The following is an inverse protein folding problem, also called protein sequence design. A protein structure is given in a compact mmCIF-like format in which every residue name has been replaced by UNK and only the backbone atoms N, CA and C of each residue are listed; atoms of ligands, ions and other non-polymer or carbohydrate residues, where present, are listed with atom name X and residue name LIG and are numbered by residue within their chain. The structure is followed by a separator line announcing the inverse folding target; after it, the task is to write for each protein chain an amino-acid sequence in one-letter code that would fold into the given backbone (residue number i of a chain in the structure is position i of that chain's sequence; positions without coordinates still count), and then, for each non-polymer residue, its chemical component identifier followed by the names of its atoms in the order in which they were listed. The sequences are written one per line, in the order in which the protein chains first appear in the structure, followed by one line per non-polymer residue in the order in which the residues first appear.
data_IF_818179686894
#
_entry.id   IF_818179686894
#
_cell.length_a   1.000
_cell.length_b   1.000
_cell.length_c   1.000
_cell.angle_alpha   90.00
_cell.angle_beta   90.00
_cell.angle_gamma   90.00
#
_symmetry.space_group_name_H-M   'P 1'
#
loop_
_entity.id
_entity.type
_entity.pdbx_description
1 polymer ?
#
# COMPACT_ATOMS: atom_id res chain seq x y z
N UNK A 1 -26.80 6.00 14.59
CA UNK A 1 -25.92 5.25 15.42
C UNK A 1 -26.24 3.71 15.48
N UNK A 2 -27.09 3.11 14.47
CA UNK A 2 -27.65 1.93 14.48
C UNK A 2 -26.04 0.41 14.41
N UNK A 3 -25.19 0.94 14.13
CA UNK A 3 -24.11 0.00 14.08
C UNK A 3 -22.58 0.18 15.08
N UNK A 4 -22.52 -0.62 15.83
CA UNK A 4 -20.73 -0.23 17.12
C UNK A 4 -19.83 -0.87 15.76
N UNK A 5 -18.61 -0.70 16.09
CA UNK A 5 -17.51 -1.35 15.85
C UNK A 5 -17.82 -2.53 16.61
N UNK A 6 -16.94 -3.75 16.30
CA UNK A 6 -17.09 -5.53 15.57
C UNK A 6 -16.28 -5.57 16.94
N UNK A 7 -15.51 -4.85 17.06
CA UNK A 7 -13.82 -4.84 18.07
C UNK A 7 -13.33 -3.88 18.56
N UNK A 8 -12.48 -3.91 19.54
CA UNK A 8 -11.68 -2.40 19.70
C UNK A 8 -10.44 -3.09 19.15
N UNK A 9 -9.68 -1.71 18.81
CA UNK A 9 -8.76 -1.86 17.62
C UNK A 9 -8.20 -0.46 17.25
N UNK A 10 -7.41 -0.35 16.64
CA UNK A 10 -6.01 1.12 16.04
C UNK A 10 -6.10 0.69 14.55
N UNK A 11 -6.34 1.71 14.06
CA UNK A 11 -6.10 1.53 12.25
C UNK A 11 -5.33 2.59 12.17
N UNK A 12 -4.87 2.75 11.20
CA UNK A 12 -3.80 3.90 10.09
C UNK A 12 -3.85 3.86 9.19
N UNK A 13 -4.31 5.33 8.18
CA UNK A 13 -3.97 5.75 7.07
C UNK A 13 -2.89 6.40 7.02
N UNK A 14 -2.41 6.42 5.33
CA UNK A 14 -1.12 7.11 5.25
C UNK A 14 -1.13 7.14 3.84
N UNK A 15 -0.81 8.75 3.64
CA UNK A 15 -0.34 9.36 1.87
C UNK A 15 0.76 10.14 1.93
N UNK A 16 1.42 9.88 0.74
CA UNK A 16 2.58 11.37 0.80
C UNK A 16 2.61 11.58 -1.19
N UNK A 17 3.56 12.42 -1.61
CA UNK A 17 3.70 12.95 -2.73
C UNK A 17 4.39 11.96 -3.56
N UNK A 18 5.25 11.32 -2.86
CA UNK A 18 6.36 10.48 -3.63
C UNK A 18 6.26 10.05 -5.17
N UNK A 19 4.60 9.82 -5.07
CA UNK A 19 4.20 8.95 -6.27
C UNK A 19 2.81 9.28 -6.93
N UNK A 20 2.42 9.12 -8.42
CA UNK A 20 1.28 9.87 -8.47
C UNK A 20 -0.07 8.60 -7.66
N UNK A 21 0.31 7.96 -7.57
CA UNK A 21 -0.89 6.77 -6.70
C UNK A 21 -0.80 7.73 -5.19
N UNK A 22 0.20 8.25 -4.42
CA UNK A 22 0.17 8.69 -3.38
C UNK A 22 0.61 7.71 -2.36
N UNK A 23 1.48 6.73 -2.92
CA UNK A 23 2.04 6.27 -1.82
C UNK A 23 3.51 6.02 -1.84
N UNK A 24 4.06 5.73 -0.69
CA UNK A 24 5.65 5.71 -0.44
C UNK A 24 6.37 4.76 -1.61
N UNK A 25 7.10 5.43 -2.34
CA UNK A 25 7.65 4.35 -3.58
C UNK A 25 8.86 3.32 -2.78
N UNK A 26 9.06 2.95 -1.90
CA UNK A 26 9.62 1.90 -1.84
C UNK A 26 8.22 0.39 -1.87
N UNK A 27 7.18 0.92 -1.45
CA UNK A 27 6.28 0.07 -0.97
C UNK A 27 5.72 -0.48 -2.65
N UNK A 28 5.06 0.74 -3.22
CA UNK A 28 4.89 0.83 -4.99
C UNK A 28 5.51 -0.21 -5.55
N UNK A 29 6.72 0.30 -5.72
CA UNK A 29 7.75 -0.77 -6.37
C UNK A 29 8.13 -2.22 -6.04
N UNK A 30 7.45 -2.54 -4.89
CA UNK A 30 8.02 -3.47 -4.59
C UNK A 30 7.13 -4.70 -5.22
N UNK A 31 5.67 -4.22 -4.63
CA UNK A 31 4.42 -4.30 -5.09
C UNK A 31 4.38 -4.49 -6.91
N UNK A 32 4.53 -3.26 -7.55
CA UNK A 32 4.87 -3.82 -9.00
C UNK A 32 5.60 -4.52 -9.75
N UNK A 33 6.74 -4.55 -9.04
CA UNK A 33 7.41 -6.14 -9.62
C UNK A 33 7.22 -7.52 -9.01
N UNK A 34 6.46 -7.32 -8.03
CA UNK A 34 5.85 -8.91 -7.52
C UNK A 34 5.09 -9.09 -8.62
N UNK A 35 3.82 -8.19 -9.11
CA UNK A 35 2.81 -8.03 -9.95
C UNK A 35 3.63 -8.41 -11.23
N UNK A 36 4.60 -7.52 -11.95
CA UNK A 36 5.38 -7.68 -12.99
C UNK A 36 5.64 -9.25 -13.42
N UNK A 37 6.39 -9.65 -11.82
CA UNK A 37 6.71 -10.89 -12.12
C UNK A 37 6.04 -11.91 -12.56
N UNK A 38 4.61 -12.04 -11.91
CA UNK A 38 3.78 -13.19 -11.82
C UNK A 38 3.08 -13.14 -13.58
N UNK A 39 2.97 -11.42 -14.31
CA UNK A 39 2.76 -10.94 -15.54
C UNK A 39 3.46 -12.44 -15.84
N UNK A 40 4.77 -12.02 -16.32
CA UNK A 40 5.89 -12.22 -17.27
C UNK A 40 5.67 -13.52 -17.55
N UNK A 41 5.50 -14.79 -16.00
CA UNK A 41 5.19 -15.84 -15.76
C UNK A 41 4.45 -16.75 -16.38
N UNK A 42 2.82 -15.66 -16.13
CA UNK A 42 1.87 -16.37 -16.68
C UNK A 42 1.31 -16.41 -18.07
N UNK A 43 2.05 -15.31 -18.41
CA UNK A 43 1.99 -15.24 -20.04
C UNK A 43 3.27 -15.98 -20.66
N UNK A 44 4.09 -16.68 -19.95
CA UNK A 44 4.86 -17.60 -20.54
C UNK A 44 6.31 -16.69 -21.41
N UNK A 45 6.68 -15.50 -21.04
CA UNK A 45 7.81 -15.00 -21.25
C UNK A 45 8.99 -15.20 -21.09
N UNK A 46 8.89 -15.53 -19.11
CA UNK A 46 9.37 -16.16 -18.82
C UNK A 46 9.06 -17.72 -18.39
N UNK A 47 9.59 -18.51 -18.99
CA UNK A 47 8.52 -20.22 -18.74
C UNK A 47 9.22 -21.08 -17.74
N UNK A 48 10.58 -20.57 -17.11
CA UNK A 48 10.75 -21.18 -16.19
C UNK A 48 10.50 -20.57 -14.94
N UNK A 49 9.73 -19.22 -14.65
CA UNK A 49 9.28 -19.19 -13.28
C UNK A 49 8.44 -19.84 -12.51
N UNK A 50 7.85 -20.19 -11.39
CA UNK A 50 7.06 -20.57 -10.86
C UNK A 50 6.55 -19.40 -9.98
N UNK A 51 5.15 -20.23 -9.55
CA UNK A 51 4.25 -19.19 -8.45
C UNK A 51 5.42 -18.17 -7.10
N UNK A 52 6.26 -18.99 -6.52
CA UNK A 52 6.58 -18.31 -5.46
C UNK A 52 7.85 -17.03 -5.52
N UNK A 53 7.77 -16.06 -5.93
CA UNK A 53 8.39 -14.70 -5.52
C UNK A 53 8.27 -13.66 -4.38
N UNK A 54 9.48 -12.78 -4.34
CA UNK A 54 9.54 -11.91 -2.68
C UNK A 54 10.53 -10.59 -4.01
N UNK A 55 10.05 -9.36 -3.79
CA UNK A 55 10.73 -7.94 -4.40
C UNK A 55 10.65 -7.50 -3.01
N UNK A 56 12.25 -6.72 -2.91
CA UNK A 56 12.13 -5.70 -2.06
C UNK A 56 12.78 -4.35 -3.19
N UNK A 57 13.21 -3.17 -2.12
CA UNK A 57 13.31 -1.98 -2.88
C UNK A 57 13.74 -1.07 -1.70
N UNK A 58 15.62 -0.70 -2.05
CA UNK A 58 16.09 0.07 -1.17
C UNK A 58 15.96 1.45 -1.88
N UNK A 59 15.37 2.25 -1.56
CA UNK A 59 15.39 3.72 -1.86
C UNK A 59 16.38 4.55 -1.05
N UNK A 60 17.12 5.61 -1.48
CA UNK A 60 17.69 6.96 -1.13
C UNK A 60 16.93 8.31 -0.76
N UNK A 61 17.09 8.29 0.02
CA UNK A 61 16.16 9.73 0.79
C UNK A 61 17.60 11.07 1.22
N UNK A 62 17.42 12.09 1.08
CA UNK A 62 17.79 13.52 1.09
C UNK A 62 16.22 14.37 1.21
N UNK A 63 16.71 14.81 2.67
CA UNK A 63 15.56 15.74 2.82
C UNK A 63 14.64 14.81 3.39
N UNK A 64 14.25 13.63 3.66
CA UNK A 64 12.41 13.38 3.40
C UNK A 64 11.76 12.89 2.33
N UNK A 65 12.37 13.31 0.27
CA UNK A 65 12.70 12.82 -0.72
C UNK A 65 13.43 11.54 -1.17
N UNK A 66 12.55 10.82 -2.23
CA UNK A 66 13.51 9.82 -2.56
C UNK A 66 14.27 10.61 -3.88
N UNK A 67 15.47 10.04 -3.71
CA UNK A 67 16.26 10.45 -4.89
C UNK A 67 16.42 9.34 -5.80
N UNK A 68 17.09 8.16 -5.77
CA UNK A 68 16.98 6.83 -6.62
C UNK A 68 16.76 5.94 -5.87
N UNK A 69 16.46 5.05 -6.36
CA UNK A 69 16.84 3.07 -5.91
C UNK A 69 18.30 2.90 -5.97
N UNK A 70 18.40 2.41 -4.83
CA UNK A 70 19.72 1.92 -4.26
C UNK A 70 20.26 0.40 -4.91
N UNK A 71 18.55 -0.54 -4.49
CA UNK A 71 19.01 -1.96 -4.35
C UNK A 71 17.48 -2.01 -4.64
N UNK A 72 17.73 -3.23 -5.83
CA UNK A 72 16.31 -3.71 -6.08
C UNK A 72 16.92 -5.56 -5.84
N UNK A 73 16.25 -6.00 -4.91
CA UNK A 73 16.05 -7.42 -4.86
C UNK A 73 15.07 -8.25 -5.50
N UNK A 74 15.11 -9.35 -5.90
CA UNK A 74 14.00 -10.28 -6.57
C UNK A 74 14.70 -11.82 -5.83
N UNK A 75 13.61 -12.56 -5.24
CA UNK A 75 14.14 -13.66 -5.05
C UNK A 75 12.88 -14.39 -5.70
N UNK A 76 13.29 -14.94 -6.90
CA UNK A 76 11.92 -15.81 -8.00
C UNK A 76 12.12 -17.51 -7.72
N UNK A 77 11.15 -18.04 -7.69
CA UNK A 77 11.11 -19.91 -7.47
C UNK A 77 11.20 -20.01 -9.69
N UNK A 78 11.64 -21.04 -9.42
CA UNK A 78 12.13 -21.76 -11.27
C UNK A 78 12.13 -23.15 -11.22
N UNK A 79 12.33 -23.39 -12.22
CA UNK A 79 12.61 -24.66 -12.71
C UNK A 79 13.94 -24.87 -12.45
N UNK A 80 14.55 -26.25 -11.84
CA UNK A 80 15.84 -26.63 -11.61
C UNK A 80 16.82 -26.59 -13.43
N UNK A 81 17.57 -26.51 -12.85
CA UNK A 81 18.83 -26.39 -13.60
C UNK A 81 19.06 -24.86 -14.64
N UNK A 82 18.45 -23.62 -14.15
CA UNK A 82 18.11 -22.20 -14.53
C UNK A 82 19.41 -22.02 -13.98
N UNK A 83 20.28 -20.74 -14.78
CA UNK A 83 21.78 -20.31 -14.09
C UNK A 83 20.87 -19.12 -14.00
N UNK A 84 21.43 -18.59 -12.99
CA UNK A 84 21.19 -17.50 -12.00
C UNK A 84 21.45 -16.22 -12.57
N UNK A 85 22.79 -16.33 -12.92
CA UNK A 85 23.62 -14.83 -13.08
C UNK A 85 23.51 -14.89 -15.12
N UNK A 86 23.89 -15.48 -15.49
CA UNK A 86 23.70 -15.86 -17.27
C UNK A 86 22.68 -15.33 -17.90
N UNK A 87 21.42 -15.86 -17.02
CA UNK A 87 19.86 -16.28 -17.73
C UNK A 87 18.84 -15.13 -17.04
N UNK A 88 18.83 -15.76 -15.58
CA UNK A 88 17.54 -15.15 -15.11
C UNK A 88 17.80 -14.07 -14.50
N UNK A 89 18.86 -13.44 -14.02
CA UNK A 89 19.28 -11.89 -13.56
C UNK A 89 19.13 -11.41 -15.22
N UNK A 90 19.99 -11.40 -16.34
CA UNK A 90 19.29 -10.47 -17.63
C UNK A 90 17.96 -10.30 -17.94
N UNK A 91 17.36 -11.53 -17.57
CA UNK A 91 15.80 -11.60 -17.72
C UNK A 91 15.21 -10.81 -16.87
N UNK A 92 15.41 -11.17 -15.83
CA UNK A 92 14.50 -10.06 -14.70
C UNK A 92 14.43 -8.24 -14.72
N UNK A 93 15.92 -7.81 -15.61
CA UNK A 93 16.31 -7.12 -15.25
C UNK A 93 15.72 -6.09 -16.77
N UNK A 94 15.36 -6.76 -17.78
CA UNK A 94 14.92 -6.97 -19.39
C UNK A 94 13.23 -6.94 -19.00
N UNK A 95 12.85 -8.15 -18.42
CA UNK A 95 11.33 -7.91 -18.41
C UNK A 95 10.81 -7.61 -17.07
N UNK A 96 11.33 -7.40 -15.77
CA UNK A 96 10.49 -6.90 -14.91
C UNK A 96 10.67 -5.71 -14.06
N UNK A 97 12.80 -5.51 -14.35
CA UNK A 97 12.96 -4.52 -13.91
C UNK A 97 12.40 -2.87 -14.45
N UNK A 98 13.14 -3.17 -15.61
CA UNK A 98 13.41 -1.83 -16.38
C UNK A 98 11.95 -1.43 -16.87
N UNK A 99 10.63 -2.16 -17.34
CA UNK A 99 9.12 -1.76 -17.78
C UNK A 99 8.73 -1.02 -16.18
N UNK A 100 9.03 -1.70 -15.30
CA UNK A 100 8.16 -1.07 -13.72
C UNK A 100 8.82 0.26 -13.01
N UNK A 101 10.42 0.41 -13.14
CA UNK A 101 11.02 1.48 -11.97
C UNK A 101 11.06 2.74 -13.87
N UNK A 102 10.75 3.66 -13.22
CA UNK A 102 11.51 4.83 -14.18
C UNK A 102 12.35 4.71 -13.90
N UNK A 103 13.04 5.25 -15.47
CA UNK A 103 14.25 5.66 -15.21
C UNK A 103 14.91 6.44 -15.12
N UNK A 104 14.17 7.83 -14.69
CA UNK A 104 15.51 8.78 -13.28
C UNK A 104 15.54 8.33 -12.26
N UNK A 105 14.58 7.06 -11.95
CA UNK A 105 15.27 6.28 -10.63
C UNK A 105 16.24 5.45 -10.42
N UNK A 106 16.63 5.25 -12.07
CA UNK A 106 17.59 4.12 -11.72
C UNK A 106 18.91 5.01 -12.40
N UNK A 107 20.24 4.86 -11.47
CA UNK A 107 21.63 5.37 -11.81
C UNK A 107 22.44 4.00 -12.05
N UNK A 108 24.15 4.60 -12.47
CA UNK A 108 24.79 3.65 -12.71
C UNK A 108 25.25 2.70 -11.88
N UNK A 109 24.54 3.07 -10.43
CA UNK A 109 25.27 2.43 -9.14
C UNK A 109 24.02 1.52 -8.90
N UNK A 110 23.03 1.17 -9.42
CA UNK A 110 21.79 0.03 -8.91
C UNK A 110 22.74 -0.77 -8.71
N UNK A 111 22.17 -1.50 -7.75
CA UNK A 111 22.39 -2.91 -7.07
C UNK A 111 21.21 -3.75 -7.36
N UNK A 112 21.24 -4.81 -8.46
CA UNK A 112 20.47 -5.88 -8.75
C UNK A 112 20.91 -7.09 -8.14
N UNK A 113 20.15 -7.78 -7.10
CA UNK A 113 20.56 -8.66 -6.40
C UNK A 113 19.31 -10.19 -6.92
N UNK A 114 19.10 -10.94 -7.41
CA UNK A 114 19.20 -11.77 -7.81
C UNK A 114 18.95 -13.90 -7.11
N UNK A 115 17.98 -13.91 -6.62
CA UNK A 115 18.13 -15.50 -5.99
C UNK A 115 19.59 -15.52 -5.09
N UNK A 116 20.20 -14.66 -4.44
CA UNK A 116 21.36 -14.34 -3.81
C UNK A 116 22.00 -15.70 -2.94
N UNK A 117 21.09 -16.25 -2.49
CA UNK A 117 21.29 -17.66 -1.93
C UNK A 117 21.61 -19.20 -2.98
N UNK A 118 21.49 -18.82 -4.11
CA UNK A 118 21.31 -19.55 -5.38
C UNK A 118 20.05 -20.10 -5.29
N UNK A 119 20.15 -21.41 -5.86
CA UNK A 119 18.62 -22.21 -6.14
C UNK A 119 17.31 -22.10 -5.54
N UNK A 120 16.53 -21.80 -6.05
CA UNK A 120 14.87 -21.71 -5.30
C UNK A 120 14.08 -22.45 -6.34
N UNK A 121 14.46 -23.75 -6.43
CA UNK A 121 13.26 -24.58 -6.67
C UNK A 121 12.52 -25.17 -6.21
N UNK A 122 12.29 -25.09 -4.79
CA UNK A 122 11.08 -25.44 -3.65
C UNK A 122 10.85 -24.35 -2.99
N UNK A 123 9.58 -24.38 -3.41
CA UNK A 123 8.58 -23.22 -2.34
C UNK A 123 6.99 -23.42 -2.75
N UNK A 124 6.26 -22.27 -2.19
CA UNK A 124 5.05 -22.18 -1.55
C UNK A 124 4.64 -22.82 -0.69
N UNK A 125 3.79 -23.64 -0.10
CA UNK A 125 3.35 -24.44 0.99
C UNK A 125 4.26 -25.48 1.71
N UNK A 126 4.73 -25.81 0.29
CA UNK A 126 5.98 -27.16 0.81
C UNK A 126 7.52 -26.68 1.01
N UNK A 127 7.57 -24.90 1.19
CA UNK A 127 9.00 -24.65 1.39
C UNK A 127 8.56 -23.87 2.97
N UNK A 128 7.59 -23.00 2.23
CA UNK A 128 7.13 -22.20 4.13
C UNK A 128 5.44 -22.36 4.52
N UNK A 129 5.17 -22.68 5.89
CA UNK A 129 3.57 -22.68 5.84
C UNK A 129 3.25 -21.08 6.09
N UNK A 130 2.13 -21.15 4.79
CA UNK A 130 1.32 -19.79 4.75
C UNK A 130 0.65 -19.91 5.66
N UNK A 131 0.20 -18.20 6.80
CA UNK A 131 -0.82 -17.99 7.19
C UNK A 131 -1.79 -16.93 6.76
N UNK A 132 -3.38 -16.83 7.05
CA UNK A 132 -4.04 -15.24 6.60
C UNK A 132 -3.04 -14.43 7.39
N UNK A 133 -2.96 -13.09 7.47
CA UNK A 133 -2.84 -11.89 8.30
C UNK A 133 -1.09 -11.78 8.59
N UNK A 134 -0.44 -13.30 8.10
CA UNK A 134 1.05 -12.42 8.30
C UNK A 134 1.77 -11.70 7.16
N UNK A 135 1.43 -11.19 6.65
CA UNK A 135 1.70 -9.82 5.32
C UNK A 135 1.20 -8.29 5.40
N UNK A 136 1.05 -8.38 7.09
CA UNK A 136 0.31 -6.78 6.88
C UNK A 136 0.88 -5.53 6.87
N UNK A 137 2.06 -5.61 6.66
CA UNK A 137 3.20 -4.65 6.23
C UNK A 137 3.46 -4.49 5.04
N UNK A 138 3.30 -5.57 4.31
CA UNK A 138 2.89 -5.47 2.72
C UNK A 138 1.77 -5.58 2.29
N UNK A 139 0.31 -5.52 3.23
CA UNK A 139 -0.36 -5.28 2.79
C UNK A 139 -0.87 -3.73 2.64
N UNK A 140 -0.06 -2.80 3.87
CA UNK A 140 -0.12 -1.35 3.73
C UNK A 140 0.76 -0.71 2.92
N UNK A 141 1.78 -0.17 3.60
CA UNK A 141 2.56 1.01 3.61
C UNK A 141 4.26 0.49 3.12
N UNK A 142 4.12 -0.90 4.09
CA UNK A 142 5.82 -1.19 3.34
C UNK A 142 6.21 -0.52 5.01
N UNK A 143 6.05 -0.25 5.75
CA UNK A 143 6.72 0.17 6.92
C UNK A 143 6.92 2.11 7.04
N UNK A 144 6.44 2.52 5.65
CA UNK A 144 6.72 4.00 6.07
C UNK A 144 5.93 4.71 6.85
N UNK A 145 4.44 3.63 7.53
CA UNK A 145 3.46 4.17 8.48
C UNK A 145 3.34 3.73 9.66
N UNK A 146 2.85 3.72 10.47
CA UNK A 146 2.89 3.12 11.65
C UNK A 146 1.48 1.89 11.34
N UNK A 147 1.46 0.46 12.01
CA UNK A 147 0.16 -0.36 11.53
C UNK A 147 -0.38 -0.73 13.18
N UNK A 148 -1.65 -0.94 13.23
CA UNK A 148 -2.81 -0.69 14.40
C UNK A 148 -2.75 -2.51 14.91
N UNK A 149 -2.61 -3.63 14.03
CA UNK A 149 -2.24 -5.20 14.20
C UNK A 149 -2.90 -5.67 13.68
N UNK A 150 -3.94 -5.30 13.14
CA UNK A 150 -5.20 -6.32 12.22
C UNK A 150 -5.51 -6.01 11.01
N UNK A 151 -5.23 -7.41 10.53
CA UNK A 151 -5.28 -7.82 9.73
C UNK A 151 -6.30 -8.00 8.08
N UNK A 152 -6.65 -8.06 7.16
CA UNK A 152 -7.26 -7.65 6.55
C UNK A 152 -8.52 -8.63 6.03
N UNK A 153 -7.28 -9.64 4.83
CA UNK A 153 -8.06 -10.76 4.36
C UNK A 153 -9.21 -11.73 5.49
N UNK A 154 -9.90 -12.15 4.87
CA UNK A 154 -10.52 -13.22 5.79
C UNK A 154 -11.89 -12.67 6.78
N UNK A 155 -12.08 -11.17 6.14
CA UNK A 155 -12.85 -10.31 7.15
C UNK A 155 -13.71 -9.14 6.76
N UNK A 156 -15.08 -9.70 7.00
CA UNK A 156 -15.84 -8.71 6.16
C UNK A 156 -16.49 -7.25 6.28
N UNK A 157 -16.56 -6.01 5.94
CA UNK A 157 -16.57 -4.79 6.27
C UNK A 157 -16.86 -4.36 7.30
N UNK A 158 -17.92 -5.05 8.52
CA UNK A 158 -18.26 -4.89 9.64
C UNK A 158 -17.50 -4.64 10.45
N UNK A 159 -15.99 -5.38 10.52
CA UNK A 159 -14.34 -5.38 10.96
C UNK A 159 -13.68 -3.89 10.73
N UNK A 160 -13.24 -3.29 11.83
CA UNK A 160 -12.98 -2.16 11.69
C UNK A 160 -11.50 -1.64 11.21
N UNK A 161 -10.89 -3.26 11.73
CA UNK A 161 -9.80 -3.76 11.11
C UNK A 161 -9.39 -3.49 9.45
N UNK A 162 -10.41 -3.86 9.13
CA UNK A 162 -10.28 -3.46 7.55
C UNK A 162 -11.00 -2.39 6.86
N UNK A 163 -12.33 -2.10 7.48
CA UNK A 163 -13.22 -0.83 6.88
C UNK A 163 -12.38 0.69 7.64
N UNK A 164 -11.82 0.61 8.62
CA UNK A 164 -11.53 2.01 9.21
C UNK A 164 -10.21 2.08 8.52
N UNK A 165 -8.92 1.34 8.34
CA UNK A 165 -8.28 1.43 7.50
C UNK A 165 -8.47 1.93 6.58
N UNK A 166 -9.25 1.13 5.77
CA UNK A 166 -9.60 1.83 4.19
C UNK A 166 -10.27 3.35 4.34
N UNK A 167 -10.97 3.56 5.65
CA UNK A 167 -11.31 5.09 5.57
C UNK A 167 -10.33 5.94 5.92
N UNK A 168 -9.12 5.50 6.63
CA UNK A 168 -8.30 6.37 7.01
C UNK A 168 -7.25 6.45 6.09
N UNK A 169 -7.08 5.40 5.09
CA UNK A 169 -6.54 5.68 3.63
C UNK A 169 -7.19 6.82 2.75
N UNK A 170 -8.45 6.21 2.88
CA UNK A 170 -9.31 7.42 2.05
C UNK A 170 -9.29 8.99 2.34
N UNK A 171 -8.64 8.99 3.66
CA UNK A 171 -9.12 10.28 4.57
C UNK A 171 -7.29 10.91 3.83
N UNK A 172 -6.41 10.04 4.30
CA UNK A 172 -4.84 10.59 4.27
C UNK A 172 -4.61 10.50 2.96
N UNK A 173 -5.15 10.23 1.92
CA UNK A 173 -5.19 10.16 0.00
C UNK A 173 -5.87 11.86 -0.32
N UNK A 174 -6.50 11.50 0.55
CA UNK A 174 -7.49 12.91 0.00
C UNK A 174 -7.23 14.38 0.58
N UNK A 175 -6.64 13.99 1.74
CA UNK A 175 -5.57 15.18 1.81
C UNK A 175 -4.56 15.68 1.45
N UNK A 176 -4.03 14.68 1.05
CA UNK A 176 -2.07 15.13 0.15
C UNK A 176 -2.95 15.17 -1.47
N UNK A 177 -3.96 14.79 -1.58
CA UNK A 177 -4.36 15.22 -3.27
C UNK A 177 -4.87 16.47 -3.08
N UNK A 178 -5.77 17.04 -1.76
CA UNK A 178 -5.67 18.47 -2.20
C UNK A 178 -4.49 19.47 -1.66
N UNK A 179 -3.50 19.27 -1.34
CA UNK A 179 -2.43 20.01 -1.31
C UNK A 179 -2.52 20.64 0.49
N UNK A 180 -3.04 19.98 0.95
CA UNK A 180 -3.30 20.47 2.49
C UNK A 180 -1.77 20.00 3.59
N UNK A 181 -1.40 19.00 2.60
CA UNK A 181 -0.20 18.51 3.41
C UNK A 181 0.72 18.10 2.21
N UNK A 182 1.87 17.19 2.42
CA UNK A 182 2.57 16.80 1.11
C UNK A 182 3.16 14.97 1.88
N UNK A 183 2.56 14.99 2.96
CA UNK A 183 2.61 13.43 3.78
C UNK A 183 1.48 13.91 5.16
N UNK A 184 1.25 13.04 5.32
CA UNK A 184 -0.31 12.57 6.35
C UNK A 184 -0.39 11.19 6.82
N UNK A 185 -0.54 11.19 8.04
CA UNK A 185 -0.95 9.76 9.19
C UNK A 185 -2.01 10.39 9.59
N UNK A 186 -2.70 9.35 9.39
CA UNK A 186 -4.09 9.44 10.45
C UNK A 186 -4.50 8.38 11.64
N UNK A 187 -4.55 8.21 12.56
CA UNK A 187 -4.85 6.94 13.68
C UNK A 187 -6.04 7.10 14.07
N UNK A 188 -6.86 5.94 13.99
CA UNK A 188 -8.12 5.94 14.14
C UNK A 188 -8.36 4.96 15.51
N UNK A 189 -9.28 5.28 16.23
CA UNK A 189 -9.49 4.39 17.37
C UNK A 189 -10.89 3.80 17.89
N UNK A 190 -11.07 2.68 17.82
CA UNK A 190 -12.65 2.18 18.13
C UNK A 190 -12.38 1.25 19.53
N UNK A 191 -13.65 1.71 20.38
CA UNK A 191 -14.41 0.76 21.38
C UNK A 191 -15.42 -0.40 21.05
N UNK A 192 -14.90 -1.70 21.10
CA UNK A 192 -16.17 -2.37 20.65
C UNK A 192 -17.60 -1.83 21.23
N UNK A 193 -18.32 -2.31 20.42
CA UNK A 193 -19.47 -1.52 20.32
C UNK A 193 -20.08 -0.71 20.11
N UNK A 194 -19.12 0.75 20.25
CA UNK A 194 -18.85 2.31 20.13
C UNK A 194 -19.18 2.13 18.99
N UNK A 195 -20.20 2.96 18.36
CA UNK A 195 -20.13 3.27 16.47
C UNK A 195 -19.33 4.77 16.59
N UNK A 196 -18.92 5.52 17.58
CA UNK A 196 -17.92 7.02 17.13
C UNK A 196 -16.77 6.59 17.23
N UNK A 197 -15.91 6.39 16.50
CA UNK A 197 -14.35 6.61 17.29
C UNK A 197 -13.88 6.93 18.54
N UNK A 198 -12.97 6.35 19.27
CA UNK A 198 -12.54 6.99 20.78
C UNK A 198 -11.36 8.00 20.46
N UNK A 199 -10.05 7.77 19.87
CA UNK A 199 -9.85 8.91 19.28
C UNK A 199 -9.39 9.33 17.79
N UNK A 200 -9.06 9.96 17.59
CA UNK A 200 -8.57 10.11 15.68
C UNK A 200 -7.37 11.11 15.98
N UNK A 201 -6.36 10.64 15.61
CA UNK A 201 -4.74 12.03 15.78
C UNK A 201 -4.20 11.58 14.10
N UNK A 202 -4.13 13.04 13.92
CA UNK A 202 -2.84 12.72 12.87
C UNK A 202 -1.67 13.36 12.82
N UNK A 203 -0.42 13.06 11.83
CA UNK A 203 0.49 14.07 11.81
C UNK A 203 0.99 14.39 10.56
N UNK A 204 1.47 15.14 9.96
CA UNK A 204 1.82 15.79 9.11
C UNK A 204 3.14 16.02 8.47
N UNK A 205 3.90 15.63 9.44
CA UNK A 205 5.36 15.69 9.43
C UNK A 205 5.78 17.22 9.11
N UNK A 206 5.11 17.84 9.58
CA UNK A 206 5.92 19.56 9.10
C UNK A 206 5.56 20.14 7.79
N UNK A 207 4.75 18.92 7.09
CA UNK A 207 4.36 19.79 5.56
C UNK A 207 3.41 20.27 5.53
N UNK A 208 2.36 20.14 6.07
CA UNK A 208 1.22 20.90 5.94
C UNK A 208 0.78 22.74 5.31
N UNK A 209 0.41 22.16 4.39
CA UNK A 209 0.11 23.71 4.15
C UNK A 209 -1.03 25.08 4.77
N UNK A 210 -1.65 24.69 5.58
CA UNK A 210 -2.87 25.33 6.58
C UNK A 210 -2.63 24.78 8.08
N UNK A 211 -3.44 25.35 8.69
CA UNK A 211 -3.43 24.58 10.37
C UNK A 211 -3.79 23.72 10.51
N UNK A 212 -3.51 22.76 11.84
CA UNK A 212 -3.71 21.59 11.90
C UNK A 212 -5.04 22.02 12.24
N UNK A 213 -6.00 23.07 12.86
CA UNK A 213 -6.75 22.95 13.31
C UNK A 213 -8.31 23.31 12.20
N UNK A 214 -7.35 23.50 11.12
CA UNK A 214 -8.60 23.94 9.94
C UNK A 214 -8.28 21.67 9.06
N UNK A 215 -7.10 21.20 9.05
CA UNK A 215 -7.18 19.89 8.54
C UNK A 215 -8.10 18.80 9.76
N UNK A 216 -8.38 19.00 11.04
CA UNK A 216 -9.32 18.32 11.62
C UNK A 216 -10.39 19.07 11.44
N UNK A 217 -10.62 20.51 11.28
CA UNK A 217 -12.35 20.65 11.23
C UNK A 217 -12.99 19.90 9.77
N UNK A 218 -12.06 20.42 8.75
CA UNK A 218 -12.83 19.45 7.89
C UNK A 218 -12.53 17.62 7.50
N UNK A 219 -11.64 17.42 8.32
CA UNK A 219 -11.99 15.73 8.12
C UNK A 219 -13.16 15.05 9.10
N UNK A 220 -13.41 16.15 10.56
CA UNK A 220 -14.72 15.98 11.21
C UNK A 220 -15.78 16.36 10.21
N UNK A 221 -16.03 17.07 9.44
CA UNK A 221 -16.63 17.29 8.51
C UNK A 221 -17.07 16.64 7.21
N UNK A 222 -16.15 16.29 6.21
CA UNK A 222 -16.35 15.45 5.35
C UNK A 222 -16.44 13.99 5.40
N UNK A 223 -15.63 13.65 6.58
CA UNK A 223 -15.53 11.85 6.71
C UNK A 223 -16.22 11.32 7.84
N UNK A 224 -17.41 10.75 7.85
CA UNK A 224 -18.19 10.15 9.33
C UNK A 224 -16.97 8.33 9.41
N UNK A 225 -16.58 8.64 10.28
CA UNK A 225 -15.93 7.43 10.93
C UNK A 225 -16.30 6.64 11.56
N UNK A 226 -18.03 6.78 11.30
CA UNK A 226 -18.57 5.60 12.11
C UNK A 226 -18.47 3.93 10.86
N UNK A 227 -18.70 2.96 11.87
CA UNK A 227 -18.71 1.85 10.93
C UNK A 227 -19.54 1.71 9.88
N UNK A 228 -20.68 2.09 10.08
CA UNK A 228 -21.93 2.22 8.65
C UNK A 228 -21.77 2.99 8.07
N UNK A 229 -21.35 4.51 8.44
CA UNK A 229 -21.12 5.16 7.19
C UNK A 229 -19.79 5.37 6.44
N UNK A 230 -18.76 4.54 6.86
CA UNK A 230 -17.63 3.84 6.16
C UNK A 230 -18.15 3.13 5.23
N UNK A 231 -19.21 1.78 5.43
CA UNK A 231 -19.49 0.92 4.78
C UNK A 231 -19.89 1.26 3.51
N UNK A 232 -21.22 2.66 4.10
CA UNK A 232 -22.15 3.10 3.11
C UNK A 232 -21.09 3.83 2.16
N UNK A 233 -20.32 4.93 2.58
CA UNK A 233 -19.63 5.70 1.45
C UNK A 233 -18.41 5.17 0.70
N UNK A 234 -17.94 3.77 0.96
CA UNK A 234 -17.09 3.20 0.30
C UNK A 234 -17.73 2.30 -0.15
N UNK A 235 -18.63 1.54 -0.17
CA UNK A 235 -19.13 0.78 -1.20
C UNK A 235 -19.00 -0.75 -1.05
N UNK A 236 -19.04 -1.07 0.34
CA UNK A 236 -18.07 -1.95 0.82
C UNK A 236 -18.76 -3.16 0.70
N UNK A 237 -20.16 -3.37 0.75
CA UNK A 237 -20.47 -4.80 0.73
C UNK A 237 -21.24 -5.30 -0.43
N UNK A 238 -20.21 -5.86 -1.12
CA UNK A 238 -19.42 -6.30 -2.51
C UNK A 238 -18.51 -7.12 -2.67
N UNK A 239 -18.42 -8.27 -3.59
CA UNK A 239 -17.36 -9.18 -3.86
C UNK A 239 -15.89 -8.57 -4.05
N UNK A 240 -16.03 -7.93 -3.63
CA UNK A 240 -14.29 -6.61 -4.34
C UNK A 240 -13.34 -7.32 -3.56
N UNK A 241 -13.08 -7.62 -2.85
CA UNK A 241 -12.33 -8.26 -2.09
C UNK A 241 -10.81 -9.27 -2.04
N UNK A 242 -11.20 -10.12 -3.22
CA UNK A 242 -10.06 -10.92 -3.75
C UNK A 242 -8.99 -10.84 -4.70
N UNK A 243 -8.65 -9.28 -5.15
CA UNK A 243 -8.05 -8.91 -5.64
C UNK A 243 -7.21 -7.80 -4.86
N UNK A 244 -7.77 -7.83 -3.76
CA UNK A 244 -6.76 -6.61 -2.83
C UNK A 244 -5.58 -7.71 -2.16
N UNK A 245 -5.88 -9.55 -1.94
CA UNK A 245 -5.29 -10.62 -1.03
C UNK A 245 -3.57 -9.99 -1.52
N UNK A 246 -3.47 -9.70 -2.89
CA UNK A 246 -1.92 -9.95 -3.17
C UNK A 246 -1.21 -8.31 -3.78
N UNK A 247 -0.39 -8.08 -3.88
CA UNK A 247 -0.03 -6.83 -4.68
C UNK A 247 -0.45 -5.50 -3.39
N UNK A 248 -0.98 -5.17 -2.21
CA UNK A 248 -0.91 -4.48 -1.50
C UNK A 248 -2.75 -4.15 -1.80
N UNK A 249 -2.75 -3.27 -0.52
CA UNK A 249 -4.47 -3.29 -0.48
C UNK A 249 -4.78 -1.96 -0.97
N UNK A 250 -3.13 -0.98 -0.87
CA UNK A 250 -3.31 0.62 -1.56
C UNK A 250 -2.76 0.84 -2.31
N UNK A 251 -3.12 2.08 -3.32
CA UNK A 251 -1.58 2.58 -3.99
C UNK A 251 -2.19 1.80 -5.30
N UNK A 252 -3.51 1.00 -5.75
CA UNK A 252 -3.72 0.48 -6.65
C UNK A 252 -4.75 1.59 -7.16
N UNK A 253 -5.42 2.20 -8.48
CA UNK A 253 -6.00 2.55 -9.33
C UNK A 253 -7.37 1.20 -10.12
N UNK A 254 -7.80 0.64 -9.19
CA UNK A 254 -9.35 -0.18 -9.44
C UNK A 254 -10.29 0.31 -9.14
N UNK A 255 -11.51 0.48 -9.94
CA UNK A 255 -12.64 0.96 -10.05
C UNK A 255 -13.70 0.26 -8.76
N UNK A 256 -12.68 -0.55 -8.57
CA UNK A 256 -13.61 -1.13 -6.66
C UNK A 256 -12.93 -0.72 -5.54
N UNK A 257 -11.70 -0.26 -5.78
CA UNK A 257 -11.38 0.10 -4.63
C UNK A 257 -11.47 1.79 -4.50
N UNK A 258 -12.43 1.70 -3.96
CA UNK A 258 -13.79 3.48 -3.46
C UNK A 258 -12.77 4.03 -2.60
N UNK A 259 -11.18 3.21 -1.83
CA UNK A 259 -10.77 3.59 -1.02
C UNK A 259 -9.85 4.94 -1.44
N UNK A 260 -9.56 4.25 -2.63
CA UNK A 260 -8.29 5.08 -3.64
C UNK A 260 -8.72 6.46 -4.22
N UNK A 261 -9.81 6.67 -4.21
CA UNK A 261 -10.43 7.74 -4.91
C UNK A 261 -10.22 8.79 -4.03
N UNK A 262 -10.68 9.62 -5.11
CA UNK A 262 -9.98 11.48 -4.24
C UNK A 262 -10.65 12.32 -4.79
N UNK A 263 -12.28 11.80 -4.23
CA UNK A 263 -13.47 12.90 -4.53
C UNK A 263 -13.85 13.58 -3.87
N UNK A 264 -12.86 14.25 -2.80
CA UNK A 264 -13.35 14.99 -1.86
C UNK A 264 -11.96 15.72 -1.93
N UNK A 265 -10.73 15.63 -2.65
CA UNK A 265 -9.40 16.50 -2.77
C UNK A 265 -10.06 18.16 -3.16
N UNK A 266 -10.90 18.04 -4.48
CA UNK A 266 -10.87 19.76 -4.49
C UNK A 266 -11.79 20.48 -3.39
N UNK A 267 -12.62 19.59 -3.24
CA UNK A 267 -13.64 20.19 -1.87
C UNK A 267 -12.96 20.60 -0.54
N UNK A 268 -12.05 20.26 -0.20
CA UNK A 268 -11.04 19.72 0.86
C UNK A 268 -10.52 21.13 0.50
N UNK A 269 -9.67 21.15 -0.25
CA UNK A 269 -8.71 22.32 -1.36
C UNK A 269 -9.27 23.82 -1.20
N UNK A 270 -10.70 24.23 -1.74
CA UNK A 270 -11.42 24.84 -1.74
C UNK A 270 -12.00 25.59 0.01
N UNK A 271 -12.29 24.41 0.19
CA UNK A 271 -12.92 25.00 1.86
C UNK A 271 -11.32 25.49 2.40
N UNK A 272 -10.10 25.04 2.25
CA UNK A 272 -8.85 25.32 2.86
C UNK A 272 -8.67 26.43 2.49
N UNK A 273 -9.12 27.05 1.41
CA UNK A 273 -8.49 28.47 0.89
C UNK A 273 -7.16 28.43 0.26
N UNK A 274 -6.93 27.31 -0.57
CA UNK A 274 -5.60 26.99 -1.28
C UNK A 274 -6.00 27.15 -2.53
N UNK A 275 -7.09 28.05 -3.18
CA UNK A 275 -7.31 28.23 -4.82
C UNK A 275 -6.12 29.42 -5.06
#
# INVERSE_FOLDING_TARGET
DAMGAGDQGMMVGYACNETPELMPISILYAHKLAHRLADVRKAQILPYLRPDGKTQVTVEYEDERPVRIDTILISAQHRPNVDIEDLMKPDLIEHVIKPIIPEELIDKNLKVLVNPTGKFEVGGPMGDTGLTGRKIIVDTYGGMAKHGGGAFSGKDPTKVDRSGAYAARHIAKNVVAAGLADRFEIQVAYAIGKSRPISMMFDTFGTEKVSHEKIEELIKRHFDMRPAAIIKRLDLRRPIYRKTASYGHFGRMDKDFTWEHTDLAETLRKEAGLD
#
